data_IF_538514890291
#
_entry.id   IF_538514890291
#
_cell.length_a   1.000
_cell.length_b   1.000
_cell.length_c   1.000
_cell.angle_alpha   90.00
_cell.angle_beta   90.00
_cell.angle_gamma   90.00
#
_symmetry.space_group_name_H-M   'P 1'
#
loop_
_entity.id
_entity.type
_entity.pdbx_description
1 polymer ?
#
# COMPACT_ATOMS: atom_id res chain seq x y z
N UNK A 1 4.84 2.70 19.40
CA UNK A 1 4.07 3.70 20.28
C UNK A 1 3.50 3.24 21.58
N UNK A 2 2.60 2.18 21.89
CA UNK A 2 2.84 1.56 23.21
C UNK A 2 3.87 1.07 23.93
N UNK A 3 4.54 0.51 23.35
CA UNK A 3 5.81 -0.02 24.45
C UNK A 3 6.30 1.02 24.85
N UNK A 4 6.70 2.48 24.60
CA UNK A 4 7.42 3.45 24.51
C UNK A 4 6.52 4.51 26.00
N UNK A 5 5.24 4.65 25.52
CA UNK A 5 4.40 5.14 26.31
C UNK A 5 4.35 4.71 27.27
N UNK A 6 4.42 3.41 27.58
CA UNK A 6 4.29 2.11 28.52
C UNK A 6 5.65 2.61 29.81
N UNK A 7 6.75 2.54 28.90
CA UNK A 7 8.35 2.80 29.40
C UNK A 7 7.93 4.61 30.07
N UNK A 8 7.15 5.09 29.50
CA UNK A 8 6.90 7.01 30.14
C UNK A 8 6.20 7.01 31.20
N UNK A 9 5.62 5.39 31.88
CA UNK A 9 5.16 5.98 32.53
C UNK A 9 3.36 5.62 32.54
N UNK A 10 3.14 6.62 30.78
CA UNK A 10 1.86 6.71 29.73
C UNK A 10 0.62 5.63 29.99
N UNK A 11 -0.44 5.38 30.73
CA UNK A 11 -1.07 4.28 30.97
C UNK A 11 -2.80 5.06 30.32
N UNK A 12 -3.70 4.43 30.06
CA UNK A 12 -4.77 4.02 30.11
C UNK A 12 -4.93 4.95 28.67
N UNK A 13 -6.70 4.88 28.53
CA UNK A 13 -7.22 5.16 27.42
C UNK A 13 -6.77 6.18 26.34
N UNK A 14 -6.72 7.53 27.27
CA UNK A 14 -6.20 8.90 27.01
C UNK A 14 -4.91 8.37 26.24
N UNK A 15 -4.47 7.57 26.89
CA UNK A 15 -2.28 7.60 26.21
C UNK A 15 -2.49 6.49 25.15
N UNK A 16 -3.32 5.32 25.11
CA UNK A 16 -4.01 4.85 24.23
C UNK A 16 -4.03 5.09 22.66
N UNK A 17 -5.09 6.24 22.78
CA UNK A 17 -5.88 7.20 22.07
C UNK A 17 -4.65 8.13 21.19
N UNK A 18 -3.95 8.11 21.91
CA UNK A 18 -3.12 9.40 21.65
C UNK A 18 -1.64 8.81 21.06
N UNK A 19 -1.34 7.84 21.14
CA UNK A 19 -0.76 6.32 20.60
C UNK A 19 -1.32 5.99 19.66
N UNK A 20 -2.56 5.96 19.08
CA UNK A 20 -3.36 5.67 17.91
C UNK A 20 -2.97 6.05 16.77
N UNK A 21 -3.66 7.83 17.35
CA UNK A 21 -3.54 9.11 16.56
C UNK A 21 -2.17 9.15 16.12
N UNK A 22 -1.06 9.29 16.88
CA UNK A 22 0.42 9.50 16.44
C UNK A 22 1.19 8.55 15.43
N UNK A 23 0.83 7.31 15.37
CA UNK A 23 1.31 6.00 15.10
C UNK A 23 0.26 6.29 13.68
N UNK A 24 -0.92 6.47 13.26
CA UNK A 24 -1.75 6.81 12.22
C UNK A 24 -0.95 7.97 11.24
N UNK A 25 -0.42 8.91 12.20
CA UNK A 25 0.20 10.20 11.90
C UNK A 25 1.52 9.87 10.69
N UNK A 26 2.13 9.73 11.68
CA UNK A 26 3.57 8.90 11.42
C UNK A 26 3.02 7.80 10.42
N UNK A 27 2.43 7.30 9.95
CA UNK A 27 2.15 6.02 9.15
C UNK A 27 1.72 7.12 7.83
N UNK A 28 0.54 8.25 7.95
CA UNK A 28 0.81 8.62 6.32
C UNK A 28 1.67 9.35 6.31
N UNK A 29 2.46 10.37 6.97
CA UNK A 29 4.04 10.91 6.32
C UNK A 29 4.55 9.83 6.05
N UNK A 30 5.13 8.88 6.34
CA UNK A 30 5.68 7.69 5.90
C UNK A 30 5.83 7.53 4.11
N UNK A 31 3.96 7.45 4.31
CA UNK A 31 3.63 6.80 2.46
C UNK A 31 3.76 7.85 2.10
N UNK A 32 3.30 9.32 2.31
CA UNK A 32 3.56 10.45 1.57
C UNK A 32 5.28 10.45 1.05
N UNK A 33 5.86 10.77 2.17
CA UNK A 33 7.77 10.61 2.07
C UNK A 33 7.87 9.51 0.73
N UNK A 34 7.55 8.43 0.76
CA UNK A 34 8.11 7.28 0.28
C UNK A 34 7.45 7.61 -1.52
N UNK A 35 6.08 8.29 -2.01
CA UNK A 35 5.82 8.45 -2.85
C UNK A 35 6.90 9.57 -3.70
N UNK A 36 6.87 10.39 -2.94
CA UNK A 36 7.93 11.60 -3.32
C UNK A 36 9.54 11.24 -3.61
N UNK A 37 9.88 9.98 -2.54
CA UNK A 37 11.18 9.72 -2.69
C UNK A 37 10.92 7.75 -3.96
N UNK A 38 10.73 7.73 -4.47
CA UNK A 38 10.11 6.53 -5.59
C UNK A 38 10.92 5.54 -5.40
N UNK A 39 12.12 6.57 -5.66
CA UNK A 39 13.91 5.69 -6.40
C UNK A 39 14.60 5.39 -5.52
N UNK A 40 14.53 5.45 -3.94
CA UNK A 40 15.24 5.03 -2.90
C UNK A 40 15.20 3.68 -2.71
N UNK A 41 16.07 3.02 -2.17
CA UNK A 41 16.45 1.93 -1.66
C UNK A 41 14.81 1.47 -0.70
N UNK A 42 15.14 2.66 0.63
CA UNK A 42 13.90 2.12 1.78
C UNK A 42 12.39 1.83 0.88
N UNK A 43 12.15 3.57 -0.03
CA UNK A 43 10.69 3.62 -0.47
C UNK A 43 10.17 1.95 -1.36
N UNK A 44 11.59 1.42 -1.91
CA UNK A 44 10.95 -0.32 -2.68
C UNK A 44 10.93 -0.89 -1.57
N UNK A 45 11.38 -0.92 -0.69
CA UNK A 45 11.08 -1.77 0.22
C UNK A 45 10.28 -2.05 1.22
N UNK A 46 9.77 -0.77 1.54
CA UNK A 46 8.28 -0.55 2.58
C UNK A 46 7.60 -0.51 1.72
N UNK A 47 7.07 -0.53 0.22
CA UNK A 47 6.66 -0.81 -0.93
C UNK A 47 6.50 -2.77 -0.89
N UNK A 48 7.61 -3.58 -1.05
CA UNK A 48 7.92 -4.66 -1.18
C UNK A 48 6.71 -5.55 -0.74
N UNK A 49 6.30 -5.65 0.64
CA UNK A 49 5.78 -6.43 1.67
C UNK A 49 4.23 -6.26 1.02
N UNK A 50 3.82 -5.00 0.47
CA UNK A 50 2.58 -5.19 0.09
C UNK A 50 2.14 -5.88 -1.51
N UNK A 51 3.38 -5.49 -2.26
CA UNK A 51 3.00 -6.36 -3.25
C UNK A 51 3.42 -7.90 -3.36
N UNK A 52 3.97 -7.96 -2.51
CA UNK A 52 4.34 -9.50 -2.00
C UNK A 52 2.66 -10.40 -1.78
N UNK A 53 2.17 -9.67 -1.21
CA UNK A 53 0.75 -10.19 -0.62
C UNK A 53 -0.08 -9.73 -1.93
N UNK A 54 -0.55 -8.73 -2.16
CA UNK A 54 -1.30 -8.57 -3.77
C UNK A 54 -1.00 -9.59 -4.32
N UNK A 55 0.36 -9.79 -4.83
CA UNK A 55 0.39 -11.59 -6.17
C UNK A 55 0.50 -12.10 -5.19
N UNK A 56 0.72 -12.64 -3.93
CA UNK A 56 -0.45 -14.02 -3.41
C UNK A 56 -1.24 -14.34 -3.11
N UNK A 57 -1.86 -13.25 -2.67
CA UNK A 57 -3.36 -13.47 -1.94
C UNK A 57 -4.21 -12.63 -2.89
N UNK A 58 -3.77 -11.35 -3.29
CA UNK A 58 -4.76 -10.13 -3.75
C UNK A 58 -5.41 -10.50 -5.54
N UNK A 59 -4.58 -11.18 -6.12
CA UNK A 59 -4.30 -11.45 -8.07
C UNK A 59 -4.00 -12.85 -7.94
N UNK A 60 -5.55 -13.39 -7.95
CA UNK A 60 -5.22 -14.53 -9.44
C UNK A 60 -5.06 -14.15 -10.42
N UNK A 61 -4.04 -14.76 -10.91
CA UNK A 61 -3.93 -15.03 -12.22
C UNK A 61 -5.16 -15.24 -13.15
N UNK A 62 -5.12 -14.34 -13.99
CA UNK A 62 -6.75 -14.56 -14.82
C UNK A 62 -6.05 -15.68 -15.43
N UNK A 63 -8.17 -16.16 -15.52
CA UNK A 63 -8.21 -17.41 -16.46
C UNK A 63 -7.74 -17.10 -18.40
N UNK A 64 -7.41 -17.70 -18.89
CA UNK A 64 -7.02 -17.46 -20.65
C UNK A 64 -8.35 -17.22 -21.05
N UNK A 65 -9.85 -17.16 -20.72
CA UNK A 65 -10.86 -17.15 -20.69
C UNK A 65 -10.76 -15.42 -20.87
N UNK A 66 -10.38 -14.98 -19.55
CA UNK A 66 -10.75 -13.69 -19.04
C UNK A 66 -9.26 -12.80 -19.74
N UNK A 67 -8.49 -13.44 -19.80
CA UNK A 67 -7.23 -12.81 -20.63
C UNK A 67 -7.60 -12.30 -22.18
N UNK A 68 -8.65 -13.31 -22.99
CA UNK A 68 -9.26 -13.32 -24.35
C UNK A 68 -10.33 -11.99 -23.62
N UNK A 69 -11.01 -11.99 -23.02
CA UNK A 69 -11.85 -10.58 -23.09
C UNK A 69 -10.76 -9.35 -22.42
N UNK A 70 -10.08 -9.47 -21.72
CA UNK A 70 -8.97 -8.07 -21.78
C UNK A 70 -8.17 -7.92 -23.27
N UNK A 71 -7.61 -8.45 -23.81
CA UNK A 71 -7.25 -8.30 -24.80
C UNK A 71 -8.54 -8.11 -25.90
N UNK A 72 -8.89 -8.19 -26.17
CA UNK A 72 -10.47 -8.35 -26.78
C UNK A 72 -11.07 -6.54 -26.63
N UNK A 73 -10.96 -6.27 -25.23
CA UNK A 73 -11.75 -5.16 -24.85
C UNK A 73 -10.07 -3.40 -25.29
N UNK A 74 -8.80 -4.29 -24.88
CA UNK A 74 -7.44 -3.57 -25.18
C UNK A 74 -7.47 -3.19 -26.62
N UNK A 75 -8.06 -3.79 -27.52
CA UNK A 75 -7.96 -4.18 -29.02
C UNK A 75 -8.98 -2.92 -29.31
N UNK A 76 -9.82 -2.69 -28.85
CA UNK A 76 -11.34 -2.28 -29.31
C UNK A 76 -10.48 -0.35 -29.09
N UNK A 77 -10.39 -0.22 -27.41
CA UNK A 77 -9.96 1.05 -27.27
C UNK A 77 -8.86 2.19 -28.04
N UNK A 78 -7.30 0.81 -28.25
CA UNK A 78 -6.55 1.35 -28.84
C UNK A 78 -6.97 1.60 -30.68
N UNK A 79 -8.36 0.79 -31.04
CA UNK A 79 -9.04 1.18 -32.43
C UNK A 79 -9.33 2.48 -32.38
N UNK A 80 -10.10 3.26 -31.26
CA UNK A 80 -10.59 4.17 -31.20
C UNK A 80 -9.77 5.23 -30.93
N UNK A 81 -8.46 5.39 -29.89
CA UNK A 81 -7.34 6.04 -30.13
C UNK A 81 -6.99 6.64 -31.24
N UNK A 82 -7.00 5.99 -31.83
CA UNK A 82 -6.43 5.82 -33.47
C UNK A 82 -5.09 5.09 -33.12
N UNK A 83 -5.10 4.23 -32.91
CA UNK A 83 -3.22 3.48 -32.88
C UNK A 83 -3.45 2.54 -33.86
#
# INVERSE_FOLDING_TARGET
GNAAARRAGLRGPLAEAGVALGSTAVAVEVFAWSERHDGTALSRLLRKPGYEIQRVVGTREPSEEQLEVGRAALTEILRVEGA
#
